data_IF_138530731375
#
_entry.id   IF_138530731375
#
_cell.length_a   1.000
_cell.length_b   1.000
_cell.length_c   1.000
_cell.angle_alpha   90.00
_cell.angle_beta   90.00
_cell.angle_gamma   90.00
#
_symmetry.space_group_name_H-M   'P 1'
#
loop_
_entity.id
_entity.type
_entity.pdbx_description
1 polymer ?
#
# COMPACT_ATOMS: atom_id res chain seq x y z
N UNK A 1 20.87 -12.99 7.88
CA UNK A 1 21.08 -12.20 6.93
C UNK A 1 21.92 -13.02 5.75
N UNK A 2 20.95 -12.78 4.57
CA UNK A 2 21.29 -13.01 2.98
C UNK A 2 21.90 -11.85 2.44
N UNK A 3 22.65 -12.07 1.64
CA UNK A 3 23.03 -11.08 0.92
C UNK A 3 22.96 -11.88 -0.63
N UNK A 4 22.79 -11.17 -1.68
CA UNK A 4 23.42 -11.72 -3.28
C UNK A 4 23.13 -10.59 -4.08
N UNK A 5 23.58 -11.00 -5.38
CA UNK A 5 23.83 -9.85 -6.27
C UNK A 5 22.52 -9.29 -6.74
N UNK A 6 21.44 -9.63 -6.46
CA UNK A 6 19.75 -8.88 -6.87
C UNK A 6 18.90 -8.51 -5.60
N UNK A 7 19.42 -9.06 -3.93
CA UNK A 7 18.60 -9.28 -2.75
C UNK A 7 19.25 -9.24 -1.94
N UNK A 8 19.22 -8.17 -0.70
CA UNK A 8 19.73 -8.16 0.32
C UNK A 8 18.66 -8.28 1.80
N UNK A 9 18.69 -9.39 2.04
CA UNK A 9 18.03 -9.24 3.58
C UNK A 9 18.31 -9.60 4.85
N UNK A 10 18.28 -8.73 5.92
CA UNK A 10 18.70 -8.47 6.83
C UNK A 10 17.26 -8.47 7.61
N UNK A 11 17.06 -10.11 8.94
CA UNK A 11 16.12 -10.25 9.61
C UNK A 11 16.29 -10.84 10.81
N UNK A 12 15.94 -9.85 12.11
CA UNK A 12 16.55 -9.98 13.63
C UNK A 12 14.78 -10.04 14.66
N UNK A 13 14.87 -11.14 15.11
CA UNK A 13 13.91 -11.85 16.51
C UNK A 13 13.80 -12.95 16.62
N UNK A 14 12.63 -12.99 16.94
CA UNK A 14 11.73 -14.50 17.02
C UNK A 14 10.83 -14.34 15.55
N UNK A 15 11.14 -15.29 14.85
CA UNK A 15 10.18 -15.87 13.54
C UNK A 15 10.65 -17.10 12.89
N UNK A 16 9.53 -17.70 12.30
CA UNK A 16 9.87 -18.93 11.67
C UNK A 16 9.09 -18.55 9.93
N UNK A 17 10.21 -18.44 9.03
CA UNK A 17 10.13 -17.98 7.86
C UNK A 17 8.91 -18.33 7.10
N UNK A 18 8.73 -19.54 7.22
CA UNK A 18 7.76 -20.03 6.52
C UNK A 18 6.23 -20.12 6.79
N UNK A 19 5.97 -19.14 8.26
CA UNK A 19 5.23 -19.25 8.53
C UNK A 19 4.48 -17.10 8.81
N UNK A 20 5.75 -16.33 8.33
CA UNK A 20 5.53 -15.19 8.30
C UNK A 20 4.60 -14.58 7.70
N UNK A 21 4.45 -14.59 6.39
CA UNK A 21 3.16 -14.28 5.61
C UNK A 21 2.00 -14.48 6.13
N UNK A 22 1.47 -16.15 6.91
CA UNK A 22 0.40 -16.34 7.80
C UNK A 22 0.31 -15.50 9.01
N UNK A 23 1.24 -14.83 9.27
CA UNK A 23 1.42 -14.26 10.95
C UNK A 23 0.91 -13.19 10.49
N UNK A 24 1.38 -12.13 9.86
CA UNK A 24 1.14 -10.87 9.42
C UNK A 24 -0.61 -10.43 8.80
N UNK A 25 -0.45 -11.48 8.03
CA UNK A 25 -2.00 -11.72 7.66
C UNK A 25 -3.14 -11.90 8.44
N UNK A 26 -2.72 -12.50 9.38
CA UNK A 26 -3.97 -12.28 10.60
C UNK A 26 -3.97 -11.54 11.50
N UNK A 27 -2.50 -10.60 11.53
CA UNK A 27 -2.42 -9.71 12.41
C UNK A 27 -3.06 -7.95 11.57
N UNK A 28 -3.20 -8.38 10.06
CA UNK A 28 -4.26 -7.31 9.05
C UNK A 28 -5.18 -7.88 9.37
N UNK A 29 -5.57 -9.03 9.38
CA UNK A 29 -6.87 -9.10 9.40
C UNK A 29 -7.76 -8.63 10.80
N UNK A 30 -7.18 -8.26 11.75
CA UNK A 30 -8.06 -7.56 12.78
C UNK A 30 -8.32 -6.26 12.26
N UNK A 31 -7.59 -5.81 11.75
CA UNK A 31 -7.95 -4.42 11.29
C UNK A 31 -9.06 -4.30 10.03
N UNK A 32 -8.79 -5.39 8.78
CA UNK A 32 -9.54 -5.48 7.62
C UNK A 32 -9.48 -6.81 7.40
N UNK A 33 -10.82 -7.83 7.62
CA UNK A 33 -11.08 -8.73 7.02
C UNK A 33 -11.76 -8.77 6.04
N UNK A 34 -10.99 -9.29 4.96
CA UNK A 34 -11.52 -9.00 3.50
C UNK A 34 -12.26 -10.44 3.07
N UNK A 35 -12.01 -11.71 4.18
CA UNK A 35 -12.62 -12.97 4.32
C UNK A 35 -13.45 -13.87 5.40
N UNK A 36 -14.45 -12.76 6.26
CA UNK A 36 -14.34 -13.37 7.79
C UNK A 36 -14.60 -14.47 7.83
N UNK A 37 -15.50 -15.78 6.47
CA UNK A 37 -15.71 -16.80 6.83
C UNK A 37 -14.20 -17.80 6.85
N UNK A 38 -13.12 -17.36 6.23
CA UNK A 38 -11.92 -17.74 5.95
C UNK A 38 -11.28 -18.73 7.72
N UNK A 39 -10.92 -19.69 7.66
CA UNK A 39 -10.35 -20.39 8.35
C UNK A 39 -8.81 -20.14 8.69
N UNK A 40 -8.94 -19.43 9.86
CA UNK A 40 -7.68 -18.44 10.07
C UNK A 40 -6.46 -19.57 11.00
N UNK A 41 -5.52 -19.62 10.55
CA UNK A 41 -4.43 -20.63 10.45
C UNK A 41 -3.68 -20.13 11.68
N UNK A 42 -3.92 -20.77 13.41
CA UNK A 42 -2.96 -20.33 14.21
C UNK A 42 -1.88 -20.64 13.91
N UNK A 43 -0.70 -19.50 14.41
CA UNK A 43 0.69 -19.48 14.21
C UNK A 43 1.30 -19.37 15.32
N UNK A 44 2.52 -19.60 15.86
CA UNK A 44 3.23 -18.88 16.72
C UNK A 44 3.50 -17.55 16.60
N UNK A 45 3.30 -16.83 17.82
CA UNK A 45 3.66 -14.97 17.71
C UNK A 45 4.91 -15.25 17.45
N UNK A 46 5.77 -13.99 16.39
CA UNK A 46 6.40 -13.63 16.00
C UNK A 46 6.57 -11.79 16.19
N UNK A 47 7.99 -11.91 16.39
CA UNK A 47 8.67 -10.63 16.19
C UNK A 47 9.82 -10.21 15.75
N UNK A 48 9.86 -9.49 14.92
CA UNK A 48 11.01 -9.29 13.94
C UNK A 48 10.94 -7.92 13.98
N UNK A 49 12.56 -7.14 13.14
CA UNK A 49 12.83 -6.08 12.61
C UNK A 49 13.52 -6.69 11.27
N UNK A 50 12.75 -6.39 10.03
CA UNK A 50 13.96 -6.51 8.88
C UNK A 50 14.10 -5.52 8.23
N UNK A 51 14.89 -5.87 6.70
CA UNK A 51 15.18 -4.82 6.05
C UNK A 51 15.50 -5.74 4.67
N UNK A 52 14.86 -5.18 3.61
CA UNK A 52 15.11 -5.81 2.25
C UNK A 52 15.68 -4.42 1.14
N UNK A 53 16.71 -5.01 0.24
CA UNK A 53 16.62 -4.32 -1.10
C UNK A 53 16.60 -5.09 -1.69
N UNK A 54 15.81 -4.68 -2.85
CA UNK A 54 16.03 -4.94 -4.20
C UNK A 54 17.02 -4.62 -4.49
N UNK A 55 18.47 -4.74 -5.32
CA UNK A 55 19.10 -4.02 -6.11
C UNK A 55 19.20 -4.37 -7.63
N UNK A 56 19.29 -3.27 -8.32
CA UNK A 56 19.55 -3.22 -10.08
C UNK A 56 20.26 -4.19 -10.39
N UNK A 57 19.47 -5.39 -10.77
CA UNK A 57 20.26 -6.58 -11.27
C UNK A 57 19.48 -7.09 -12.31
N UNK A 58 19.88 -7.50 -14.16
CA UNK A 58 19.68 -8.02 -14.68
C UNK A 58 18.95 -9.34 -14.52
N UNK A 59 19.22 -10.16 -13.73
CA UNK A 59 18.09 -11.40 -13.40
C UNK A 59 16.56 -10.52 -12.68
N UNK A 60 16.78 -9.82 -11.84
CA UNK A 60 15.77 -9.02 -11.26
C UNK A 60 14.58 -8.94 -12.93
N UNK A 61 15.36 -7.93 -13.65
CA UNK A 61 14.41 -7.38 -14.80
C UNK A 61 14.07 -8.53 -15.43
N UNK A 62 14.65 -9.86 -15.80
CA UNK A 62 14.51 -10.88 -16.01
C UNK A 62 13.40 -11.76 -15.71
N UNK A 63 13.07 -11.50 -14.55
CA UNK A 63 12.24 -12.67 -13.76
C UNK A 63 10.83 -12.08 -13.77
N UNK A 64 10.64 -10.64 -13.56
CA UNK A 64 9.69 -9.61 -13.69
C UNK A 64 9.19 -8.67 -15.18
N UNK A 65 8.33 -9.94 -15.67
CA UNK A 65 7.90 -9.47 -17.10
C UNK A 65 7.60 -7.73 -17.14
N UNK A 66 8.27 -7.32 -18.23
CA UNK A 66 7.75 -5.91 -18.51
C UNK A 66 8.87 -4.95 -17.33
N UNK A 67 9.46 -5.26 -16.42
CA UNK A 67 9.95 -4.59 -15.79
C UNK A 67 11.55 -4.20 -17.05
N UNK A 68 11.73 -2.96 -16.95
CA UNK A 68 12.93 -2.76 -17.81
C UNK A 68 13.79 -2.11 -17.24
N UNK A 69 13.87 -1.47 -15.72
CA UNK A 69 14.74 -0.72 -15.36
C UNK A 69 13.68 -0.70 -13.39
N UNK A 70 15.02 -0.65 -12.73
CA UNK A 70 14.75 -0.15 -11.36
C UNK A 70 16.04 0.43 -10.70
N UNK A 71 15.71 1.49 -10.15
CA UNK A 71 16.97 1.59 -8.77
C UNK A 71 16.98 1.09 -7.64
N UNK A 72 18.05 0.71 -6.66
CA UNK A 72 17.48 -0.16 -5.46
C UNK A 72 16.39 0.00 -4.20
N UNK A 73 15.53 -0.70 -4.46
CA UNK A 73 14.55 -0.55 -4.03
C UNK A 73 14.60 -1.16 -2.38
N UNK A 74 14.14 -0.24 -1.21
CA UNK A 74 14.25 -0.58 0.19
C UNK A 74 13.03 -0.67 0.34
N UNK A 75 12.72 -1.81 1.35
CA UNK A 75 11.82 -2.40 2.38
C UNK A 75 12.34 -2.44 3.89
N UNK A 76 11.51 -1.49 5.06
CA UNK A 76 12.45 -1.94 6.06
C UNK A 76 10.77 -1.73 7.07
N UNK A 77 10.97 -2.48 8.35
CA UNK A 77 10.22 -2.47 9.23
C UNK A 77 10.26 -3.26 10.40
N UNK A 78 9.22 -3.32 10.93
CA UNK A 78 9.64 -4.05 12.35
C UNK A 78 7.59 -4.79 12.37
N UNK A 79 7.60 -5.85 13.10
CA UNK A 79 6.22 -6.99 13.60
C UNK A 79 6.42 -7.35 14.46
N UNK A 80 5.30 -7.07 15.04
CA UNK A 80 5.29 -7.82 16.36
C UNK A 80 3.72 -8.33 16.69
N UNK A 81 3.64 -10.15 16.67
CA UNK A 81 2.34 -10.67 16.47
C UNK A 81 1.61 -10.88 18.57
N UNK A 82 2.29 -9.91 19.26
CA UNK A 82 1.89 -9.61 20.34
C UNK A 82 0.53 -8.91 20.76
N UNK A 83 1.12 -7.67 19.75
CA UNK A 83 0.23 -6.32 19.77
C UNK A 83 -0.54 -6.58 18.42
N UNK A 84 -0.15 -6.99 17.21
CA UNK A 84 -0.79 -6.94 16.21
C UNK A 84 0.22 -5.78 15.36
N UNK A 85 1.23 -5.29 16.11
CA UNK A 85 1.73 -3.88 15.48
C UNK A 85 2.87 -3.99 14.28
N UNK A 86 2.51 -3.60 13.48
CA UNK A 86 3.23 -3.67 11.67
C UNK A 86 3.47 -2.16 11.20
N UNK A 87 5.01 -1.94 11.46
CA UNK A 87 5.11 -0.71 10.87
C UNK A 87 6.36 -1.16 9.49
N UNK A 88 6.06 -0.57 8.21
CA UNK A 88 6.76 -0.77 6.93
C UNK A 88 6.71 0.16 6.86
N UNK A 89 8.25 1.08 6.05
CA UNK A 89 8.69 1.89 4.93
C UNK A 89 9.42 1.25 3.95
N UNK A 90 8.54 1.62 2.88
CA UNK A 90 9.30 1.29 1.58
C UNK A 90 9.78 2.69 0.40
N UNK A 91 11.01 2.64 -0.10
CA UNK A 91 11.48 3.50 -0.85
C UNK A 91 11.58 3.06 -2.14
N UNK A 92 11.03 3.59 -3.68
CA UNK A 92 11.02 3.10 -5.02
C UNK A 92 11.81 4.49 -5.28
N UNK A 93 13.30 4.86 -5.51
CA UNK A 93 13.70 6.05 -6.16
C UNK A 93 13.60 6.04 -7.34
N UNK A 94 13.57 5.02 -8.35
CA UNK A 94 13.11 5.23 -9.70
C UNK A 94 12.60 3.41 -10.06
N UNK A 95 11.62 3.47 -11.02
CA UNK A 95 11.47 2.17 -11.42
C UNK A 95 10.29 2.57 -12.84
N UNK A 96 10.96 1.84 -14.29
CA UNK A 96 10.41 1.69 -15.30
C UNK A 96 9.88 0.49 -15.24
N UNK A 97 8.18 0.16 -15.70
CA UNK A 97 7.28 -1.16 -15.55
C UNK A 97 6.51 -0.40 -17.24
N UNK A 98 6.80 -1.58 -18.06
CA UNK A 98 6.17 -1.43 -19.23
C UNK A 98 6.45 -0.11 -19.93
N UNK A 99 4.98 1.13 -20.19
CA UNK A 99 5.39 1.98 -20.69
C UNK A 99 6.12 3.39 -19.58
N UNK A 100 5.25 2.64 -18.03
CA UNK A 100 5.60 3.53 -16.98
C UNK A 100 6.96 3.78 -16.41
N UNK A 101 6.92 5.14 -15.74
CA UNK A 101 8.16 5.52 -15.04
C UNK A 101 7.42 6.24 -13.86
N UNK A 102 8.04 5.61 -12.59
CA UNK A 102 7.75 5.75 -11.12
C UNK A 102 9.06 6.86 -10.59
N UNK A 103 8.73 8.06 -10.20
CA UNK A 103 9.98 8.71 -9.64
C UNK A 103 9.55 8.90 -8.01
N UNK A 104 10.78 8.86 -7.05
CA UNK A 104 10.66 9.11 -5.57
C UNK A 104 9.34 8.33 -4.94
N UNK A 105 8.97 7.16 -5.28
CA UNK A 105 7.54 6.60 -4.42
C UNK A 105 7.97 6.53 -3.23
N UNK A 106 7.00 6.45 -2.26
CA UNK A 106 7.35 6.10 -0.98
C UNK A 106 6.31 5.58 0.37
N UNK A 107 6.31 4.12 1.33
CA UNK A 107 5.36 3.71 1.29
C UNK A 107 5.31 3.90 2.55
N UNK A 108 4.76 4.14 3.46
CA UNK A 108 4.24 3.91 4.98
C UNK A 108 3.65 3.52 5.51
N UNK A 109 3.56 2.60 6.81
CA UNK A 109 2.58 1.72 7.25
C UNK A 109 2.70 1.90 8.76
N UNK A 110 2.07 2.36 9.57
CA UNK A 110 2.22 2.34 10.97
C UNK A 110 1.10 1.89 11.73
N UNK A 111 0.79 0.86 12.69
CA UNK A 111 0.02 0.96 13.70
C UNK A 111 -0.19 1.53 14.79
N UNK A 112 -0.99 2.35 14.59
CA UNK A 112 -1.11 3.90 15.64
C UNK A 112 -2.56 3.39 15.79
N UNK A 113 -3.02 3.81 17.38
CA UNK A 113 -4.52 4.12 17.79
C UNK A 113 -5.80 2.99 17.63
N UNK A 114 -5.05 1.84 17.44
CA UNK A 114 -5.68 0.28 16.80
C UNK A 114 -6.13 0.38 15.84
N UNK A 115 -5.47 1.13 15.00
CA UNK A 115 -5.92 1.49 13.44
C UNK A 115 -4.51 1.36 12.55
N UNK A 116 -4.77 0.63 11.67
CA UNK A 116 -3.16 0.91 10.07
C UNK A 116 -2.96 2.04 9.67
N UNK A 117 -2.40 2.64 9.89
CA UNK A 117 -2.68 4.33 8.90
C UNK A 117 -1.55 3.77 8.08
N UNK A 118 -1.62 4.29 6.34
CA UNK A 118 -0.84 4.33 5.56
C UNK A 118 -1.21 5.59 4.80
N UNK A 119 0.34 5.90 3.97
CA UNK A 119 0.39 6.62 3.28
C UNK A 119 1.42 6.04 1.86
N UNK A 120 1.01 6.22 1.14
CA UNK A 120 2.14 6.16 -0.27
C UNK A 120 1.96 7.47 -1.17
N UNK A 121 2.95 7.92 -1.46
CA UNK A 121 3.63 9.10 -1.47
C UNK A 121 4.24 8.67 -3.11
N UNK A 122 3.72 9.60 -4.18
CA UNK A 122 5.18 9.41 -5.72
C UNK A 122 5.34 11.04 -6.06
N UNK A 123 6.79 11.34 -6.14
CA UNK A 123 6.70 12.52 -7.20
C UNK A 123 6.56 12.59 -8.42
N UNK A 124 6.41 11.52 -9.43
CA UNK A 124 6.17 11.18 -10.64
C UNK A 124 5.82 10.42 -11.18
N UNK A 125 4.49 10.08 -11.75
CA UNK A 125 4.05 8.91 -12.84
C UNK A 125 4.07 9.30 -13.82
N UNK A 126 4.61 8.87 -14.79
CA UNK A 126 4.48 9.39 -16.33
C UNK A 126 4.71 8.32 -17.72
N UNK A 127 4.02 8.14 -18.50
CA UNK A 127 3.98 7.58 -19.75
C UNK A 127 4.19 8.67 -20.68
N UNK A 128 3.98 8.04 -22.37
CA UNK A 128 3.70 8.88 -23.50
C UNK A 128 2.42 9.78 -23.39
N UNK A 129 1.02 9.40 -22.26
CA UNK A 129 -0.12 9.81 -22.49
C UNK A 129 -0.08 10.61 -21.35
N UNK A 130 0.34 10.73 -20.15
CA UNK A 130 -0.04 10.96 -18.69
C UNK A 130 1.09 11.14 -18.31
N UNK A 131 1.59 12.43 -17.22
CA UNK A 131 2.04 12.71 -16.17
C UNK A 131 0.91 13.24 -14.59
N UNK A 132 1.31 12.31 -13.73
CA UNK A 132 0.36 12.28 -12.54
C UNK A 132 1.79 12.56 -11.39
N UNK A 133 1.98 14.03 -11.59
CA UNK A 133 3.02 14.47 -10.45
C UNK A 133 2.23 14.74 -8.70
N UNK A 134 3.28 14.62 -8.20
CA UNK A 134 2.78 14.55 -6.75
C UNK A 134 1.23 13.98 -6.33
N UNK A 135 1.41 12.70 -6.17
CA UNK A 135 0.77 11.82 -6.24
C UNK A 135 0.51 11.56 -4.64
N UNK A 136 -0.55 11.38 -4.13
CA UNK A 136 -0.88 11.07 -2.80
C UNK A 136 -1.85 9.84 -2.30
N UNK A 137 -1.45 8.88 -1.53
CA UNK A 137 -2.47 8.08 -1.55
C UNK A 137 -2.23 7.87 -0.12
N UNK A 138 -3.46 8.32 0.99
CA UNK A 138 -3.30 8.41 2.07
C UNK A 138 -4.31 7.75 2.97
N UNK A 139 -4.80 7.00 4.17
CA UNK A 139 -5.61 6.75 5.28
C UNK A 139 -5.40 5.71 5.99
N UNK A 140 -6.27 5.59 6.58
CA UNK A 140 -6.53 4.15 7.80
C UNK A 140 -7.64 3.15 7.59
N UNK A 141 -6.80 1.77 8.13
CA UNK A 141 -7.88 0.89 8.27
C UNK A 141 -8.61 0.42 9.62
N UNK A 142 -9.41 0.30 9.66
CA UNK A 142 -9.55 0.16 11.38
C UNK A 142 -11.29 -0.36 11.32
N UNK A 143 -11.81 -1.55 12.20
CA UNK A 143 -13.08 -2.29 11.91
C UNK A 143 -13.65 -2.39 10.45
N UNK A 144 -12.52 -2.85 10.12
CA UNK A 144 -12.63 -3.48 8.40
C UNK A 144 -13.51 -2.44 7.36
N UNK A 145 -13.59 -1.07 8.07
CA UNK A 145 -13.78 -0.07 6.99
C UNK A 145 -12.08 0.76 6.88
N UNK A 146 -11.80 1.09 4.85
CA UNK A 146 -10.57 1.49 4.63
C UNK A 146 -10.64 2.80 4.62
N UNK A 147 -10.40 3.81 5.41
CA UNK A 147 -10.73 5.32 4.87
C UNK A 147 -9.62 5.94 3.78
N UNK A 148 -9.86 5.91 2.67
CA UNK A 148 -8.56 7.15 1.70
C UNK A 148 -9.06 8.01 1.27
N UNK A 149 -8.09 8.65 1.03
CA UNK A 149 -7.57 10.05 0.34
C UNK A 149 -6.59 9.86 -0.60
N UNK A 150 -7.42 10.24 -2.17
CA UNK A 150 -6.32 10.35 -3.19
C UNK A 150 -6.26 11.98 -3.25
N UNK A 151 -5.04 12.22 -3.55
CA UNK A 151 -4.53 13.98 -4.02
C UNK A 151 -3.51 13.77 -5.14
N UNK A 152 -4.08 14.47 -5.95
CA UNK A 152 -2.83 14.70 -7.23
C UNK A 152 -2.39 16.05 -7.31
N UNK A 153 -1.54 16.96 -7.36
CA UNK A 153 -1.11 18.44 -7.46
C UNK A 153 -0.80 18.43 -8.75
N UNK A 154 -0.87 19.57 -9.70
CA UNK A 154 0.14 19.91 -10.62
C UNK A 154 1.69 20.37 -10.18
N UNK A 155 2.41 20.42 -11.72
CA UNK A 155 3.66 20.86 -11.62
C UNK A 155 3.62 22.50 -10.61
N UNK A 156 2.40 23.22 -10.29
CA UNK A 156 2.81 24.01 -9.65
C UNK A 156 2.08 23.92 -8.42
N UNK A 157 1.80 23.33 -7.65
CA UNK A 157 1.67 22.40 -6.10
C UNK A 157 0.47 22.85 -6.19
N UNK A 158 -0.71 23.15 -7.58
CA UNK A 158 -2.25 23.16 -7.18
C UNK A 158 -2.80 21.63 -7.48
N UNK A 159 -3.83 21.64 -6.22
CA UNK A 159 -4.48 20.41 -5.87
C UNK A 159 -5.54 20.60 -7.45
N UNK A 160 -5.04 19.48 -8.16
CA UNK A 160 -5.94 19.06 -9.59
C UNK A 160 -6.90 18.10 -9.22
N UNK A 161 -6.62 17.25 -8.53
CA UNK A 161 -7.73 16.05 -7.84
C UNK A 161 -7.59 15.37 -6.54
N UNK A 162 -8.70 15.62 -5.95
CA UNK A 162 -9.01 15.27 -4.37
C UNK A 162 -10.10 14.04 -4.68
N UNK A 163 -9.94 13.08 -3.98
CA UNK A 163 -10.87 11.88 -4.17
C UNK A 163 -10.53 11.28 -2.34
N UNK A 164 -11.55 11.35 -2.11
CA UNK A 164 -11.75 10.91 -0.71
C UNK A 164 -13.16 9.97 -0.35
N UNK A 165 -12.99 9.17 0.46
CA UNK A 165 -13.79 8.25 1.14
C UNK A 165 -13.86 6.51 1.86
N UNK A 166 -14.58 5.96 1.99
CA UNK A 166 -14.74 4.58 2.63
C UNK A 166 -14.66 3.37 2.10
N UNK A 167 -13.98 2.35 1.88
CA UNK A 167 -14.17 1.63 0.82
C UNK A 167 -14.59 0.29 2.15
N UNK A 168 -15.36 -0.64 2.28
CA UNK A 168 -16.01 -1.78 3.14
C UNK A 168 -16.26 -2.58 2.77
N UNK A 169 -15.47 -4.10 3.17
CA UNK A 169 -15.84 -5.29 2.33
C UNK A 169 -17.29 -5.77 3.25
N UNK A 170 -17.95 -6.42 2.81
CA UNK A 170 -19.88 -6.51 3.00
C UNK A 170 -19.88 -7.70 2.13
N UNK A 171 -19.93 -9.26 3.18
CA UNK A 171 -20.44 -9.93 2.51
C UNK A 171 -20.03 -10.63 1.04
N UNK A 172 -18.57 -10.77 0.27
CA UNK A 172 -18.67 -10.77 -0.26
C UNK A 172 -18.23 -10.09 -1.49
N UNK A 173 -19.23 -9.02 -1.03
CA UNK A 173 -19.03 -7.38 -1.98
C UNK A 173 -18.05 -6.59 -1.58
N UNK A 174 -17.82 -5.62 -2.02
CA UNK A 174 -17.08 -4.31 -1.96
C UNK A 174 -18.05 -3.00 -1.83
N UNK A 175 -17.83 -2.07 -0.73
CA UNK A 175 -18.67 -1.04 -0.88
C UNK A 175 -18.16 0.26 -0.69
N UNK A 176 -18.31 1.15 -2.25
CA UNK A 176 -16.96 2.14 -1.72
C UNK A 176 -18.30 3.61 -1.80
N UNK A 177 -17.86 4.10 -0.42
CA UNK A 177 -18.77 5.23 -0.68
C UNK A 177 -17.82 6.70 -0.92
N UNK A 178 -18.46 7.40 -1.78
CA UNK A 178 -17.37 8.73 -1.79
C UNK A 178 -17.72 10.22 -0.82
N UNK A 179 -16.46 10.75 -0.41
CA UNK A 179 -16.39 11.63 0.80
C UNK A 179 -17.52 13.03 -0.08
N UNK A 180 -18.81 13.43 0.47
CA UNK A 180 -19.41 14.67 -0.80
C UNK A 180 -18.54 16.02 -0.88
N UNK A 181 -17.68 15.88 0.38
CA UNK A 181 -17.03 17.44 0.52
C UNK A 181 -15.57 17.07 -0.05
N UNK A 182 -15.17 16.24 0.34
CA UNK A 182 -13.73 16.06 -0.34
C UNK A 182 -13.47 14.85 -1.99
N UNK A 183 -14.41 15.62 -3.04
CA UNK A 183 -14.65 15.43 -4.41
C UNK A 183 -13.89 16.68 -5.59
N UNK A 184 -12.89 16.89 -5.69
CA UNK A 184 -12.20 17.65 -6.55
C UNK A 184 -11.86 17.07 -7.91
N UNK A 185 -12.17 17.19 -9.29
CA UNK A 185 -11.78 16.60 -10.72
C UNK A 185 -11.12 17.85 -11.42
N UNK A 186 -10.31 17.43 -11.88
CA UNK A 186 -9.35 18.69 -12.57
C UNK A 186 -9.81 19.85 -12.14
N UNK A 187 -9.00 20.21 -10.91
CA UNK A 187 -9.55 21.63 -10.53
C UNK A 187 -10.89 22.27 -9.97
N UNK A 188 -12.06 21.41 -10.67
CA UNK A 188 -13.26 21.34 -10.40
C UNK A 188 -14.21 20.77 -8.81
N UNK A 189 -14.67 21.49 -8.28
CA UNK A 189 -15.05 20.74 -6.96
C UNK A 189 -16.48 20.08 -7.31
N UNK A 190 -16.93 19.10 -7.34
CA UNK A 190 -17.87 18.09 -7.70
C UNK A 190 -19.26 18.23 -6.52
N UNK A 191 -20.19 17.83 -6.68
CA UNK A 191 -20.87 17.85 -5.86
C UNK A 191 -21.56 16.17 -5.76
N UNK A 192 -21.82 15.60 -5.25
CA UNK A 192 -22.13 13.88 -5.03
C UNK A 192 -23.30 13.90 -3.68
N UNK A 193 -24.34 12.91 -4.12
CA UNK A 193 -25.69 13.10 -2.77
C UNK A 193 -24.51 12.44 -1.69
N UNK A 194 -25.44 13.04 -0.11
CA UNK A 194 -24.90 12.21 0.70
C UNK A 194 -25.43 10.82 0.92
N UNK A 195 -24.88 9.46 1.00
CA UNK A 195 -25.24 8.54 1.28
C UNK A 195 -24.60 7.99 0.14
N UNK A 196 -23.82 8.37 -1.50
CA UNK A 196 -24.19 7.84 -2.01
C UNK A 196 -23.56 6.30 -2.09
N UNK A 197 -23.37 5.35 -2.70
CA UNK A 197 -22.44 3.74 -3.04
C UNK A 197 -22.51 3.22 -3.83
N UNK A 198 -21.02 2.85 -4.41
CA UNK A 198 -20.72 1.93 -5.63
C UNK A 198 -20.52 0.84 -4.86
N UNK A 199 -21.29 0.07 -5.15
CA UNK A 199 -21.50 -1.61 -4.93
C UNK A 199 -20.67 -2.91 -6.33
N UNK A 200 -19.83 -3.27 -5.91
CA UNK A 200 -18.63 -4.31 -6.83
C UNK A 200 -18.70 -5.90 -6.37
N UNK A 201 -18.80 -6.63 -6.73
CA UNK A 201 -18.49 -8.22 -6.20
C UNK A 201 -19.00 -9.22 -6.67
N UNK A 202 -18.67 -10.32 -6.32
CA UNK A 202 -19.13 -11.75 -7.72
C UNK A 202 -20.72 -11.23 -7.23
N UNK A 203 -21.57 -11.61 -8.73
CA UNK A 203 -23.04 -11.65 -8.59
C UNK A 203 -23.16 -13.21 -7.87
#
# INVERSE_FOLDING_TARGET
>A
VLKSPFLDVEANGKYQLSKIGTAVSNSIAKYYDSNPNSKKIAVEKQEFTFKIVVKDSPIVVKMIPELKSLEPITLQGRYNAVNDSIVLNGTVPKLTYGENTITNAALKVDTKDNSLVYSFVVDDIQNKQIQLPYTTISGKVQNDIVDYTLQLKDLKDVERYLIAGTLKATNGNNEINLDPKNLLLDYESWKIAPGNLIRFGKK
#
